data_IF_236117979762
#
_entry.id   IF_236117979762
#
_cell.length_a   1.000
_cell.length_b   1.000
_cell.length_c   1.000
_cell.angle_alpha   90.00
_cell.angle_beta   90.00
_cell.angle_gamma   90.00
#
_symmetry.space_group_name_H-M   'P 1'
#
loop_
_entity.id
_entity.type
_entity.pdbx_description
1 polymer ?
#
# COMPACT_ATOMS: atom_id res chain seq x y z
N UNK A 1 -1.63 3.18 31.92
CA UNK A 1 -0.69 3.15 31.29
C UNK A 1 -0.65 4.38 29.77
N UNK A 2 -0.16 5.29 30.13
CA UNK A 2 -0.55 6.51 29.41
C UNK A 2 -0.34 7.08 28.10
N UNK A 3 -1.26 6.92 27.76
CA UNK A 3 -1.17 7.57 25.57
C UNK A 3 0.20 8.32 25.79
N UNK A 4 1.05 8.18 24.89
CA UNK A 4 2.46 9.13 25.04
C UNK A 4 2.10 9.81 24.11
N UNK A 5 1.14 10.08 23.16
CA UNK A 5 0.41 11.19 22.57
C UNK A 5 -0.23 12.60 23.17
N UNK A 6 0.90 13.19 23.87
CA UNK A 6 0.30 14.63 24.44
C UNK A 6 -0.68 15.06 23.20
N UNK A 7 -1.72 16.13 23.90
CA UNK A 7 -2.10 17.37 22.85
C UNK A 7 -1.17 18.03 22.07
N UNK A 8 -0.75 17.26 21.27
CA UNK A 8 0.44 18.24 20.03
C UNK A 8 -0.98 18.71 19.61
N UNK A 9 -0.80 20.25 18.76
CA UNK A 9 -1.83 20.83 18.27
C UNK A 9 -1.47 19.98 16.73
N UNK A 10 -1.33 19.02 16.82
CA UNK A 10 -1.44 18.46 15.32
C UNK A 10 -2.67 17.29 15.29
N UNK A 11 -3.24 17.19 14.09
CA UNK A 11 -3.87 16.41 13.48
C UNK A 11 -2.93 14.77 13.05
N UNK A 12 -3.49 13.56 13.63
CA UNK A 12 -2.72 12.47 13.12
C UNK A 12 -3.43 11.53 12.53
N UNK A 13 -3.23 11.26 11.04
CA UNK A 13 -4.05 10.16 10.60
C UNK A 13 -2.98 8.94 10.18
N UNK A 14 -3.68 8.03 10.20
CA UNK A 14 -2.72 6.45 10.36
C UNK A 14 -2.68 6.23 8.24
N UNK A 15 -2.11 5.98 7.54
CA UNK A 15 -1.93 5.09 6.28
C UNK A 15 -1.46 4.27 6.63
N UNK A 16 -2.17 3.20 6.99
CA UNK A 16 -1.70 1.59 7.15
C UNK A 16 -2.92 0.69 7.00
N UNK A 17 -2.88 -0.41 6.44
CA UNK A 17 -3.87 -1.59 5.93
C UNK A 17 -3.45 -2.71 6.99
N UNK A 18 -4.55 -3.33 7.79
CA UNK A 18 -4.22 -4.46 8.41
C UNK A 18 -3.48 -5.47 7.77
N UNK A 19 -2.48 -5.45 7.50
CA UNK A 19 -1.83 -7.02 6.76
C UNK A 19 -1.32 -7.53 7.88
N UNK A 20 -1.63 -7.86 8.90
CA UNK A 20 -1.24 -9.26 9.20
C UNK A 20 -1.44 -8.38 11.23
N UNK A 21 -2.00 -7.60 11.53
CA UNK A 21 -2.09 -7.25 12.98
C UNK A 21 -3.48 -8.09 13.34
N UNK A 22 -4.49 -8.84 12.73
CA UNK A 22 -5.46 -9.79 12.48
C UNK A 22 -6.57 -8.55 13.41
N UNK A 23 -6.85 -7.59 13.12
CA UNK A 23 -8.07 -6.41 13.87
C UNK A 23 -6.85 -5.40 14.95
N UNK A 24 -5.99 -5.82 15.37
CA UNK A 24 -5.25 -5.24 16.59
C UNK A 24 -4.95 -3.94 16.22
N UNK A 25 -4.59 -3.33 14.83
CA UNK A 25 -4.69 -1.72 14.46
C UNK A 25 -6.27 -1.27 14.78
N UNK A 26 -6.90 -1.57 14.33
CA UNK A 26 -8.33 -0.60 14.48
C UNK A 26 -8.55 -0.69 16.20
N UNK A 27 -8.16 -1.54 17.11
CA UNK A 27 -8.27 -1.56 18.49
C UNK A 27 -7.56 -0.64 19.02
N UNK A 28 -6.08 -0.39 18.39
CA UNK A 28 -5.25 0.34 18.92
C UNK A 28 -5.39 1.60 18.32
N UNK A 29 -5.99 1.93 16.97
CA UNK A 29 -6.46 3.23 16.25
C UNK A 29 -7.93 4.00 17.29
N UNK A 30 -8.69 3.18 17.55
CA UNK A 30 -9.86 3.32 17.99
C UNK A 30 -9.45 4.16 19.91
N UNK A 31 -8.36 3.05 20.61
CA UNK A 31 -8.44 3.41 21.83
C UNK A 31 -7.25 5.02 21.58
N UNK A 32 -6.64 5.18 21.25
CA UNK A 32 -5.95 6.54 20.56
C UNK A 32 -6.55 7.63 20.33
N UNK A 33 -7.89 7.55 19.54
CA UNK A 33 -8.58 8.31 19.09
C UNK A 33 -8.38 8.65 18.01
N UNK A 34 -8.11 7.68 17.00
CA UNK A 34 -7.58 8.25 15.50
C UNK A 34 -8.13 8.32 14.58
N UNK A 35 -7.71 8.80 13.65
CA UNK A 35 -8.32 8.06 12.29
C UNK A 35 -7.40 7.15 11.37
N UNK A 36 -7.94 6.36 10.92
CA UNK A 36 -7.18 5.15 9.77
C UNK A 36 -7.80 5.34 8.39
N UNK A 37 -7.05 5.01 7.30
CA UNK A 37 -7.61 4.46 5.88
C UNK A 37 -7.96 3.11 5.97
N UNK A 38 -9.26 2.70 5.67
CA UNK A 38 -10.08 1.80 5.89
C UNK A 38 -9.10 0.40 4.85
N UNK A 39 -9.19 -0.74 5.28
CA UNK A 39 -9.13 -1.39 3.89
C UNK A 39 -7.58 -2.96 4.76
N UNK A 40 -7.52 -3.89 4.25
CA UNK A 40 -6.62 -4.78 4.87
C UNK A 40 -5.08 -4.60 4.33
N UNK A 41 -5.00 -3.98 2.83
CA UNK A 41 -4.05 -3.94 2.16
C UNK A 41 -3.51 -2.92 1.25
N UNK A 42 -2.30 -2.03 1.15
CA UNK A 42 -2.19 -1.21 0.25
C UNK A 42 -2.68 -1.01 -1.28
N UNK A 43 -2.61 -2.28 -1.57
CA UNK A 43 -3.02 -2.76 -2.88
C UNK A 43 -4.42 -2.04 -3.07
N UNK A 44 -5.65 -2.63 -2.30
CA UNK A 44 -6.83 -2.44 -2.34
C UNK A 44 -6.86 -0.98 -2.33
N UNK A 45 -6.30 -0.18 -1.24
CA UNK A 45 -6.06 1.35 -1.40
C UNK A 45 -5.78 2.20 -2.87
N UNK A 46 -4.85 1.19 -3.36
CA UNK A 46 -4.44 1.75 -4.45
C UNK A 46 -5.26 1.91 -5.62
N UNK A 47 -5.84 0.38 -5.80
CA UNK A 47 -6.74 -0.05 -6.87
C UNK A 47 -7.95 0.52 -6.46
N UNK A 48 -8.28 0.44 -5.22
CA UNK A 48 -9.95 0.84 -5.07
C UNK A 48 -10.60 -0.38 -4.88
N UNK A 49 -11.63 -0.27 -4.10
CA UNK A 49 -12.46 -1.59 -3.36
C UNK A 49 -13.22 -2.61 -4.16
N UNK A 50 -13.70 -2.15 -4.98
CA UNK A 50 -14.70 -2.53 -6.32
C UNK A 50 -13.37 -3.01 -7.24
N UNK A 51 -12.10 -2.59 -7.82
CA UNK A 51 -11.42 -3.10 -8.77
C UNK A 51 -10.41 -3.99 -8.25
N UNK A 52 -10.12 -4.00 -6.84
CA UNK A 52 -9.41 -5.10 -6.27
C UNK A 52 -10.04 -6.42 -5.93
N UNK A 53 -11.72 -5.99 -5.16
CA UNK A 53 -12.40 -7.20 -5.20
C UNK A 53 -12.51 -8.15 -6.58
N UNK A 54 -13.05 -7.62 -7.75
CA UNK A 54 -12.79 -8.00 -8.74
C UNK A 54 -11.78 -8.98 -9.54
N UNK A 55 -10.22 -7.91 -9.21
CA UNK A 55 -9.26 -8.37 -9.50
C UNK A 55 -9.28 -10.10 -8.53
N UNK A 56 -9.10 -9.55 -7.82
CA UNK A 56 -9.27 -11.07 -6.55
C UNK A 56 -10.61 -12.48 -6.86
N UNK A 57 -11.26 -11.83 -7.36
CA UNK A 57 -12.19 -12.70 -7.70
C UNK A 57 -12.08 -13.45 -9.04
N UNK A 58 -11.48 -12.83 -10.06
CA UNK A 58 -11.05 -13.06 -11.57
C UNK A 58 -9.94 -13.88 -11.10
N UNK A 59 -8.76 -13.51 -10.99
CA UNK A 59 -7.30 -14.11 -10.71
C UNK A 59 -6.67 -13.98 -9.00
N UNK A 60 -6.87 -15.20 -8.68
CA UNK A 60 -6.16 -15.06 -7.23
C UNK A 60 -5.02 -15.27 -7.32
N UNK A 61 -4.20 -15.87 -7.94
CA UNK A 61 -3.00 -15.92 -8.61
C UNK A 61 -2.06 -15.43 -8.86
N UNK A 62 -2.80 -13.74 -8.44
CA UNK A 62 -1.96 -12.31 -8.76
C UNK A 62 -0.70 -12.20 -8.21
N UNK A 63 0.51 -12.04 -8.31
CA UNK A 63 1.57 -10.91 -7.40
C UNK A 63 1.47 -10.07 -7.48
N UNK A 64 0.96 -9.15 -6.53
CA UNK A 64 0.93 -7.59 -6.89
C UNK A 64 2.50 -6.91 -6.69
N UNK A 65 2.93 -5.87 -7.94
CA UNK A 65 3.83 -5.09 -7.29
C UNK A 65 3.63 -3.50 -7.10
N UNK A 66 3.97 -3.14 -6.24
CA UNK A 66 3.70 -1.57 -6.24
C UNK A 66 5.76 -1.06 -6.81
N UNK A 67 4.82 0.36 -6.58
CA UNK A 67 6.58 1.52 -6.97
C UNK A 67 7.59 0.86 -6.40
N UNK A 68 7.30 0.92 -4.86
CA UNK A 68 8.03 0.80 -3.79
C UNK A 68 8.77 -0.34 -3.62
N UNK A 69 7.90 -1.67 -4.08
CA UNK A 69 8.16 -2.94 -4.48
C UNK A 69 9.00 -3.20 -5.62
N UNK A 70 8.65 -2.93 -6.40
CA UNK A 70 9.45 -2.68 -7.94
C UNK A 70 10.79 -1.70 -7.70
N UNK A 71 11.12 -1.04 -6.66
CA UNK A 71 12.56 -0.45 -6.52
C UNK A 71 13.43 -0.71 -5.69
N UNK A 72 12.38 -1.69 -5.01
CA UNK A 72 13.47 -2.41 -4.03
C UNK A 72 13.36 -4.20 -3.92
N UNK A 73 13.03 -4.45 -5.22
CA UNK A 73 12.46 -5.80 -5.72
C UNK A 73 13.53 -6.59 -5.64
N UNK A 74 14.88 -6.82 -5.66
CA UNK A 74 16.26 -7.49 -5.39
C UNK A 74 16.55 -7.57 -3.58
N UNK A 75 16.05 -6.92 -3.08
CA UNK A 75 16.02 -6.78 -1.61
C UNK A 75 14.99 -7.23 -1.44
N UNK A 76 13.45 -7.24 -0.97
CA UNK A 76 12.76 -7.53 -0.75
C UNK A 76 12.14 -8.91 -0.86
N UNK A 77 12.17 -9.15 -2.37
CA UNK A 77 11.50 -10.00 -2.92
C UNK A 77 13.11 -11.41 -3.39
N UNK A 78 13.93 -11.19 -3.95
CA UNK A 78 14.88 -12.04 -4.38
C UNK A 78 15.79 -12.32 -2.91
N UNK A 79 16.17 -11.46 -2.60
CA UNK A 79 16.95 -11.64 -1.21
C UNK A 79 16.54 -11.85 0.25
N UNK A 80 15.43 -11.08 0.26
CA UNK A 80 13.97 -11.50 1.66
C UNK A 80 13.88 -12.52 1.54
N UNK A 81 13.00 -13.06 0.28
CA UNK A 81 12.62 -14.62 0.78
C UNK A 81 13.61 -15.47 0.23
N UNK A 82 15.05 -15.37 0.08
CA UNK A 82 15.67 -16.60 0.05
C UNK A 82 16.34 -16.91 -1.15
N UNK A 83 15.36 -16.25 -2.70
CA UNK A 83 15.53 -16.97 -3.89
C UNK A 83 17.05 -16.81 -4.19
N UNK A 84 17.85 -15.60 -3.76
CA UNK A 84 19.22 -15.64 -4.53
C UNK A 84 19.73 -16.78 -3.64
N UNK A 85 19.88 -17.12 -2.51
CA UNK A 85 20.76 -18.43 -1.74
C UNK A 85 20.06 -19.51 -2.45
N UNK A 86 18.90 -19.59 -2.84
CA UNK A 86 17.95 -21.08 -3.22
C UNK A 86 16.89 -20.95 -4.22
N UNK A 87 17.65 -20.87 -5.46
CA UNK A 87 16.87 -21.09 -6.33
C UNK A 87 15.39 -21.47 -6.66
N UNK A 88 15.59 -22.84 -6.11
CA UNK A 88 14.20 -23.78 -5.90
C UNK A 88 13.18 -23.20 -5.01
N UNK A 89 13.11 -22.22 -4.34
CA UNK A 89 12.03 -21.95 -3.70
C UNK A 89 11.26 -20.79 -4.30
N UNK A 90 11.96 -20.29 -5.63
CA UNK A 90 10.46 -20.01 -6.43
C UNK A 90 9.57 -20.52 -7.24
N UNK A 91 10.00 -22.07 -7.62
CA UNK A 91 9.06 -22.43 -7.49
C UNK A 91 7.89 -23.42 -6.44
N UNK A 92 8.36 -23.14 -5.31
CA UNK A 92 7.53 -23.56 -3.88
C UNK A 92 6.86 -21.97 -3.53
N UNK A 93 7.10 -20.59 -4.09
CA UNK A 93 6.41 -19.70 -3.32
C UNK A 93 5.55 -19.32 -4.64
N UNK A 94 5.74 -19.35 -6.25
CA UNK A 94 5.27 -19.08 -7.28
C UNK A 94 4.74 -19.81 -8.03
N UNK A 95 4.45 -20.84 -7.90
CA UNK A 95 4.56 -22.43 -8.69
C UNK A 95 2.74 -22.21 -8.55
N UNK A 96 1.87 -21.46 -7.56
CA UNK A 96 0.44 -21.26 -7.89
C UNK A 96 0.45 -19.70 -8.38
N UNK A 97 0.91 -19.03 -8.49
CA UNK A 97 0.86 -17.52 -9.42
C UNK A 97 1.13 -17.66 -10.57
N UNK A 98 0.25 -16.97 -11.51
CA UNK A 98 -0.06 -17.18 -12.95
C UNK A 98 0.52 -15.42 -13.43
N UNK A 99 0.50 -14.53 -12.91
CA UNK A 99 1.29 -13.56 -13.66
C UNK A 99 1.68 -12.60 -12.43
N UNK A 100 2.43 -11.38 -12.81
CA UNK A 100 2.87 -10.52 -11.78
C UNK A 100 1.77 -8.82 -12.33
N UNK A 101 0.40 -8.47 -11.40
CA UNK A 101 0.16 -7.12 -11.65
C UNK A 101 1.33 -5.95 -10.88
N UNK A 102 1.63 -5.36 -12.26
CA UNK A 102 2.44 -3.77 -11.42
C UNK A 102 1.03 -2.77 -11.44
N UNK A 103 0.71 -2.43 -10.08
CA UNK A 103 0.00 -1.02 -9.92
C UNK A 103 1.03 -0.36 -9.65
N UNK A 104 1.34 0.65 -10.63
CA UNK A 104 1.69 1.99 -10.59
C UNK A 104 1.40 2.87 -9.94
N UNK A 105 2.30 3.57 -8.98
CA UNK A 105 1.40 5.04 -8.20
C UNK A 105 2.08 6.37 -9.20
N UNK A 106 3.27 6.04 -10.09
CA UNK A 106 3.76 7.00 -10.57
C UNK A 106 3.97 6.63 -12.34
N UNK A 107 3.69 7.52 -13.18
CA UNK A 107 4.10 7.05 -14.87
C UNK A 107 5.71 7.35 -14.79
N UNK A 108 6.71 6.01 -14.33
CA UNK A 108 7.66 6.02 -14.69
C UNK A 108 8.08 4.74 -15.82
N UNK A 109 8.46 5.11 -16.93
CA UNK A 109 8.96 3.66 -17.50
C UNK A 109 9.67 3.36 -16.94
N UNK A 110 10.77 4.06 -16.00
CA UNK A 110 12.18 2.67 -15.66
C UNK A 110 11.57 1.80 -14.37
N UNK A 111 10.67 2.45 -13.98
CA UNK A 111 9.36 1.28 -12.98
C UNK A 111 9.17 0.12 -14.10
N UNK A 112 8.57 0.80 -15.21
CA UNK A 112 7.94 -0.19 -16.34
C UNK A 112 8.66 -1.29 -16.39
N UNK A 113 9.76 -1.21 -16.71
CA UNK A 113 10.94 -1.80 -17.03
C UNK A 113 11.20 -2.80 -16.26
N UNK A 114 12.14 -2.38 -14.86
CA UNK A 114 12.29 -2.70 -13.83
C UNK A 114 11.22 -3.96 -13.62
N UNK A 115 9.45 -3.96 -13.45
CA UNK A 115 8.58 -4.77 -13.60
C UNK A 115 8.69 -5.68 -14.37
N UNK A 116 8.67 -5.47 -15.62
CA UNK A 116 8.87 -6.46 -16.64
C UNK A 116 9.87 -7.39 -16.31
N UNK A 117 11.01 -7.07 -15.59
CA UNK A 117 12.14 -7.57 -15.72
C UNK A 117 12.09 -8.67 -14.03
N UNK A 118 11.71 -7.77 -13.15
CA UNK A 118 10.37 -8.62 -12.02
C UNK A 118 10.26 -9.64 -12.28
N UNK A 119 9.09 -9.52 -13.29
CA UNK A 119 8.16 -10.47 -13.81
C UNK A 119 9.26 -11.83 -14.36
N UNK A 120 9.68 -11.51 -15.50
CA UNK A 120 10.37 -12.91 -16.05
C UNK A 120 11.57 -13.35 -15.18
N UNK A 121 11.85 -12.34 -14.53
CA UNK A 121 12.70 -13.49 -13.39
C UNK A 121 11.74 -14.57 -12.14
N UNK A 122 11.09 -13.84 -11.95
CA UNK A 122 9.46 -14.92 -11.17
C UNK A 122 9.31 -15.87 -12.44
N UNK A 123 9.49 -15.66 -13.71
CA UNK A 123 9.23 -16.17 -14.63
C UNK A 123 7.38 -16.74 -14.47
N UNK A 124 6.88 -15.45 -14.14
CA UNK A 124 5.27 -15.09 -14.52
C UNK A 124 4.79 -14.04 -15.27
N UNK A 125 3.58 -14.40 -15.96
CA UNK A 125 3.31 -13.35 -16.69
C UNK A 125 3.12 -11.76 -16.51
N UNK A 126 3.47 -10.89 -17.38
CA UNK A 126 3.69 -9.48 -17.31
C UNK A 126 2.86 -8.28 -16.92
N UNK A 127 1.46 -7.80 -16.38
CA UNK A 127 0.76 -6.68 -16.72
C UNK A 127 1.01 -5.92 -15.79
N UNK A 128 0.24 -4.49 -16.45
CA UNK A 128 0.29 -3.30 -15.78
C UNK A 128 -0.89 -2.59 -15.79
N UNK A 129 -0.47 -1.49 -14.88
CA UNK A 129 -2.48 -1.01 -14.26
C UNK A 129 -1.67 0.20 -13.67
N UNK A 130 -2.14 1.67 -14.47
CA UNK A 130 -1.66 2.58 -13.31
C UNK A 130 -3.05 3.32 -12.27
N UNK A 131 -1.96 3.24 -11.42
CA UNK A 131 -3.74 3.23 -10.64
C UNK A 131 -3.20 5.00 -9.59
N UNK A 132 -1.83 5.57 -9.70
CA UNK A 132 -1.53 6.71 -9.22
C UNK A 132 -1.99 6.12 -7.14
N UNK A 133 -1.83 6.87 -6.35
CA UNK A 133 -2.42 6.73 -4.97
C UNK A 133 -3.63 6.63 -4.53
N UNK A 134 -4.71 6.19 -5.52
CA UNK A 134 -6.47 5.60 -5.50
C UNK A 134 -6.50 6.62 -4.15
N UNK A 135 -7.16 5.96 -2.66
CA UNK A 135 -7.64 6.67 -2.00
C UNK A 135 -7.03 7.79 -0.88
N UNK A 136 -5.64 7.84 -0.99
CA UNK A 136 -4.50 8.26 -0.49
C UNK A 136 -4.97 10.09 -0.53
N UNK A 137 -5.14 10.26 -1.77
CA UNK A 137 -5.12 11.81 -1.73
C UNK A 137 -6.71 12.28 -1.34
N UNK A 138 -7.35 11.94 -1.09
CA UNK A 138 -8.68 12.38 -0.80
C UNK A 138 -8.54 12.05 1.06
N UNK A 139 -8.34 10.70 1.61
CA UNK A 139 -8.27 10.47 2.69
C UNK A 139 -7.50 11.63 3.40
N UNK A 140 -6.62 11.85 2.91
CA UNK A 140 -5.60 13.02 3.15
C UNK A 140 -6.06 14.27 3.51
N UNK A 141 -6.93 14.52 2.03
CA UNK A 141 -7.75 15.85 2.26
C UNK A 141 -8.39 16.07 3.31
N UNK A 142 -9.47 14.78 3.72
CA UNK A 142 -10.66 14.93 4.36
C UNK A 142 -9.83 14.58 5.90
N UNK A 143 -9.03 14.42 6.55
CA UNK A 143 -8.04 14.21 7.53
C UNK A 143 -8.04 16.01 7.80
N UNK A 144 -7.57 16.38 6.87
CA UNK A 144 -6.92 17.75 6.70
C UNK A 144 -8.31 18.60 7.33
N UNK A 145 -8.50 18.51 6.67
CA UNK A 145 -10.24 19.08 6.02
C UNK A 145 -11.40 19.39 7.87
N UNK A 146 -11.07 17.85 8.01
CA UNK A 146 -12.22 17.71 9.70
C UNK A 146 -11.24 18.45 10.70
N UNK A 147 -10.12 19.64 10.74
CA UNK A 147 -10.56 20.45 11.99
C UNK A 147 -9.79 21.78 11.04
N UNK A 148 -11.27 22.49 11.08
CA UNK A 148 -11.45 23.99 10.62
C UNK A 148 -11.16 24.55 11.78
N UNK A 149 -10.35 24.37 12.87
CA UNK A 149 -10.44 25.39 13.87
C UNK A 149 -9.27 26.26 13.66
N UNK A 150 -8.45 26.31 12.69
CA UNK A 150 -7.36 27.39 12.20
C UNK A 150 -7.53 28.54 11.41
N UNK A 151 -8.27 28.09 10.63
CA UNK A 151 -8.98 28.99 9.05
C UNK A 151 -9.71 30.46 9.81
N UNK A 152 -10.21 30.47 10.56
CA UNK A 152 -10.56 31.81 11.39
C UNK A 152 -10.17 32.57 12.23
N UNK A 153 -8.73 32.41 12.62
CA UNK A 153 -8.19 32.88 13.71
C UNK A 153 -7.02 34.27 13.53
N UNK A 154 -6.79 33.68 11.80
CA UNK A 154 -5.61 34.82 11.22
C UNK A 154 -6.59 36.00 10.75
N UNK A 155 -7.46 36.04 10.92
CA UNK A 155 -8.22 36.77 9.77
C UNK A 155 -8.45 37.84 10.91
N UNK A 156 -8.82 37.43 12.46
CA UNK A 156 -9.24 38.40 13.50
C UNK A 156 -8.13 38.89 14.43
N UNK A 157 -6.92 38.78 13.65
CA UNK A 157 -5.38 39.53 14.07
C UNK A 157 -4.58 40.22 13.21
N UNK A 158 -5.60 41.01 12.34
CA UNK A 158 -5.11 41.73 11.75
C UNK A 158 -5.41 43.37 11.77
#
# INVERSE_FOLDING_TARGET
MTAIWRPLRRQIAVIYGDCGTGGEIDAFVEREGLIRIPGPHCYEMFMGTAEFDAEMEDQIGTFFLTDYMVRHFERIVMQGMGLRAHPQLRDMYFGNYTRVLYIAQTDDEGLRQKARRAAAELGLAYEYRFTGYGAFPEFIANAVAANPSQTQRQTQRR
#
